data_IF_571565164722
#
_entry.id   IF_571565164722
#
_cell.length_a   1.000
_cell.length_b   1.000
_cell.length_c   1.000
_cell.angle_alpha   90.00
_cell.angle_beta   90.00
_cell.angle_gamma   90.00
#
_symmetry.space_group_name_H-M   'P 1'
#
loop_
_entity.id
_entity.type
_entity.pdbx_description
1 polymer ?
#
# COMPACT_ATOMS: atom_id res chain seq x y z
N UNK A 1 -24.31 -35.03 -8.10
CA UNK A 1 -23.62 -34.48 -8.04
C UNK A 1 -24.22 -33.02 -7.58
N UNK A 2 -24.15 -32.76 -6.98
CA UNK A 2 -25.12 -31.12 -6.10
C UNK A 2 -24.20 -29.95 -6.72
N UNK A 3 -24.05 -29.22 -7.60
CA UNK A 3 -23.65 -27.84 -8.50
C UNK A 3 -23.58 -27.06 -6.76
N UNK A 4 -22.42 -26.81 -5.93
CA UNK A 4 -22.15 -25.91 -5.17
C UNK A 4 -22.56 -24.61 -5.28
N UNK A 5 -23.76 -23.71 -5.56
CA UNK A 5 -23.82 -21.66 -5.85
C UNK A 5 -22.68 -21.80 -5.39
N UNK A 6 -22.23 -20.82 -5.68
CA UNK A 6 -21.59 -20.24 -4.55
C UNK A 6 -21.90 -18.63 -5.11
N UNK A 7 -22.11 -17.79 -3.61
CA UNK A 7 -22.53 -16.63 -3.86
C UNK A 7 -21.51 -15.79 -4.46
N UNK A 8 -22.29 -14.51 -5.18
CA UNK A 8 -21.54 -13.57 -6.09
C UNK A 8 -20.26 -12.64 -4.69
N UNK A 9 -20.65 -12.40 -2.72
CA UNK A 9 -20.60 -12.43 -2.27
C UNK A 9 -19.01 -12.99 -2.29
N UNK A 10 -18.95 -14.25 -1.97
CA UNK A 10 -18.01 -15.87 -1.84
C UNK A 10 -17.26 -15.29 -2.77
N UNK A 11 -17.42 -14.96 -3.87
CA UNK A 11 -16.16 -15.03 -4.84
C UNK A 11 -15.49 -13.50 -4.55
N UNK A 12 -16.59 -12.34 -4.14
CA UNK A 12 -15.46 -11.35 -4.21
C UNK A 12 -14.64 -11.13 -2.99
N UNK A 13 -14.98 -12.05 -1.86
CA UNK A 13 -14.03 -11.90 -1.01
C UNK A 13 -13.32 -13.07 -1.02
N UNK A 14 -12.80 -14.10 -1.74
CA UNK A 14 -11.92 -14.74 -2.17
C UNK A 14 -11.09 -13.81 -3.02
N UNK A 15 -11.59 -12.75 -3.97
CA UNK A 15 -10.93 -12.14 -4.50
C UNK A 15 -9.65 -11.44 -3.98
N UNK A 16 -10.44 -10.78 -3.05
CA UNK A 16 -9.88 -9.74 -1.77
C UNK A 16 -8.92 -10.10 -1.01
N UNK A 17 -8.53 -12.00 -0.76
CA UNK A 17 -8.23 -12.65 0.04
C UNK A 17 -6.75 -12.67 -0.59
N UNK A 18 -7.02 -13.27 -2.31
CA UNK A 18 -6.37 -13.55 -3.13
C UNK A 18 -5.42 -12.02 -2.96
N UNK A 19 -5.77 -11.54 -3.54
CA UNK A 19 -5.23 -9.86 -4.00
C UNK A 19 -4.25 -9.20 -2.60
N UNK A 20 -4.99 -9.73 -1.57
CA UNK A 20 -4.02 -9.28 0.03
C UNK A 20 -2.53 -10.21 0.04
N UNK A 21 -2.78 -11.27 -0.43
CA UNK A 21 -2.15 -12.57 -0.38
C UNK A 21 -0.35 -12.01 -1.30
N UNK A 22 -1.22 -11.86 -2.56
CA UNK A 22 -0.17 -11.28 -3.44
C UNK A 22 0.38 -10.18 -3.25
N UNK A 23 0.29 -9.50 -2.52
CA UNK A 23 0.35 -7.85 -2.30
C UNK A 23 1.68 -8.39 -1.21
N UNK A 24 1.48 -9.19 -0.19
CA UNK A 24 2.05 -9.75 0.99
C UNK A 24 3.56 -10.84 0.10
N UNK A 25 3.15 -11.37 -0.22
CA UNK A 25 3.90 -12.15 -1.18
C UNK A 25 4.80 -11.30 -1.73
N UNK A 26 4.57 -10.30 -3.14
CA UNK A 26 5.43 -9.23 -3.50
C UNK A 26 6.11 -8.18 -2.39
N UNK A 27 5.08 -7.45 -1.34
CA UNK A 27 6.18 -6.99 -0.50
C UNK A 27 7.42 -8.39 0.17
N UNK A 28 7.42 -9.34 0.39
CA UNK A 28 7.78 -9.84 0.89
C UNK A 28 9.34 -10.67 0.37
N UNK A 29 9.15 -10.42 -1.34
CA UNK A 29 10.01 -10.42 -1.87
C UNK A 29 10.87 -9.34 -2.20
N UNK A 30 10.44 -8.00 -2.45
CA UNK A 30 10.92 -6.27 -2.00
C UNK A 30 11.63 -6.37 -1.17
N UNK A 31 11.46 -6.98 0.04
CA UNK A 31 12.00 -7.12 1.10
C UNK A 31 13.49 -8.11 1.27
N UNK A 32 13.29 -9.02 0.59
CA UNK A 32 14.32 -9.92 0.49
C UNK A 32 15.26 -9.41 -0.49
N UNK A 33 14.91 -8.29 -1.11
CA UNK A 33 16.09 -7.88 -2.39
C UNK A 33 16.41 -6.48 -2.03
N UNK A 34 16.29 -6.71 -0.45
CA UNK A 34 16.98 -5.51 0.21
C UNK A 34 16.18 -3.89 0.09
N UNK A 35 14.61 -3.87 -0.29
CA UNK A 35 14.76 -2.62 -0.53
C UNK A 35 14.56 -2.23 0.46
N UNK A 36 14.15 -0.43 0.46
CA UNK A 36 14.29 0.16 1.46
C UNK A 36 13.09 0.42 1.54
N UNK A 37 12.67 0.91 3.04
CA UNK A 37 11.17 1.01 3.46
C UNK A 37 11.01 2.48 4.66
N UNK A 38 10.01 3.26 4.20
CA UNK A 38 10.12 4.84 5.10
C UNK A 38 8.78 4.66 4.86
N UNK A 39 8.50 6.16 5.96
CA UNK A 39 7.15 6.42 6.19
C UNK A 39 6.95 5.90 8.19
N UNK A 40 5.58 6.46 8.73
CA UNK A 40 5.43 5.86 9.68
C UNK A 40 5.07 4.98 9.61
N UNK A 41 4.42 4.09 8.67
CA UNK A 41 3.91 2.51 9.11
C UNK A 41 5.06 1.88 8.52
N UNK A 42 6.43 1.74 8.52
CA UNK A 42 7.45 1.28 7.87
C UNK A 42 7.86 -0.01 8.49
N UNK A 43 7.41 -0.47 9.48
CA UNK A 43 7.73 -1.24 10.65
C UNK A 43 6.89 -2.28 10.64
N UNK A 44 5.28 -1.94 10.17
CA UNK A 44 4.55 -2.69 10.05
C UNK A 44 4.56 -3.22 9.00
N UNK A 45 4.64 -2.72 7.95
CA UNK A 45 4.94 -3.09 6.60
C UNK A 45 5.59 -4.02 6.77
N UNK A 46 7.27 -4.36 7.37
CA UNK A 46 8.26 -5.03 7.63
C UNK A 46 7.50 -6.14 8.30
N UNK A 47 7.26 -6.27 9.46
CA UNK A 47 6.20 -7.10 9.67
C UNK A 47 5.10 -7.78 9.77
N UNK A 48 4.33 -7.48 8.73
CA UNK A 48 3.04 -8.21 8.17
C UNK A 48 4.11 -8.73 7.24
N UNK A 49 4.80 -8.27 5.92
CA UNK A 49 5.41 -9.40 5.18
C UNK A 49 5.80 -10.88 5.75
N UNK A 50 6.95 -10.23 6.89
CA UNK A 50 7.28 -11.79 7.79
C UNK A 50 6.34 -12.43 8.30
N UNK A 51 5.44 -12.06 8.75
CA UNK A 51 4.10 -12.89 9.30
C UNK A 51 3.49 -13.52 8.03
N UNK A 52 3.56 -12.73 7.43
CA UNK A 52 3.22 -13.68 5.88
C UNK A 52 3.64 -14.77 5.41
N UNK A 53 4.84 -14.48 5.51
CA UNK A 53 5.65 -15.37 4.63
C UNK A 53 5.99 -16.76 6.19
N UNK A 54 6.03 -16.77 7.07
CA UNK A 54 6.08 -17.29 8.15
C UNK A 54 5.11 -18.03 8.66
N UNK A 55 3.62 -17.82 8.19
CA UNK A 55 2.44 -18.30 8.21
C UNK A 55 1.87 -18.73 7.09
N UNK A 56 2.40 -18.57 5.91
CA UNK A 56 1.46 -18.94 4.67
C UNK A 56 2.34 -19.09 3.35
N UNK A 57 3.81 -19.19 3.79
CA UNK A 57 4.76 -19.16 3.06
C UNK A 57 5.05 -20.71 2.39
N UNK A 58 4.50 -21.42 1.19
CA UNK A 58 4.30 -22.58 0.31
C UNK A 58 2.55 -22.75 0.07
N UNK A 59 1.60 -21.35 0.63
CA UNK A 59 0.62 -21.13 0.23
C UNK A 59 -0.74 -21.64 1.02
N UNK A 60 -1.63 -21.00 0.69
CA UNK A 60 -2.94 -21.16 2.06
C UNK A 60 -4.08 -21.89 0.69
N UNK A 61 -4.66 -23.00 1.30
CA UNK A 61 -5.64 -23.55 0.33
C UNK A 61 -6.82 -23.70 1.17
N UNK A 62 -7.01 -23.47 2.27
CA UNK A 62 -8.53 -24.11 3.08
C UNK A 62 -8.89 -22.37 3.23
N UNK A 63 -10.65 -22.43 3.17
CA UNK A 63 -11.77 -21.53 3.40
C UNK A 63 -11.31 -21.06 4.78
N UNK A 64 -10.79 -21.62 6.04
CA UNK A 64 -10.52 -20.92 7.16
C UNK A 64 -9.19 -20.34 7.12
N UNK A 65 -7.89 -20.86 6.23
CA UNK A 65 -6.86 -20.00 6.32
C UNK A 65 -7.47 -18.52 5.63
N UNK A 66 -7.97 -19.09 4.88
CA UNK A 66 -8.45 -18.03 3.60
C UNK A 66 -9.18 -16.46 4.84
N UNK A 67 -10.04 -17.20 5.58
CA UNK A 67 -10.78 -15.86 6.74
C UNK A 67 -9.73 -15.87 7.76
N UNK A 68 -8.65 -16.41 8.15
CA UNK A 68 -7.73 -16.11 9.13
C UNK A 68 -6.72 -14.52 8.15
N UNK A 69 -6.44 -15.08 7.20
CA UNK A 69 -5.71 -14.01 6.10
C UNK A 69 -6.15 -12.94 6.45
N UNK A 70 -7.58 -12.97 5.80
CA UNK A 70 -8.50 -11.40 5.44
C UNK A 70 -8.87 -10.48 6.91
N UNK A 71 -9.23 -11.56 8.03
CA UNK A 71 -9.08 -11.25 9.09
C UNK A 71 -8.31 -10.69 10.30
N UNK A 72 -7.05 -10.86 9.64
CA UNK A 72 -5.84 -10.70 10.63
C UNK A 72 -5.40 -9.13 10.44
N UNK A 73 -5.57 -8.17 11.08
CA UNK A 73 -5.60 -7.00 11.07
C UNK A 73 -4.09 -6.56 10.73
N UNK A 74 -2.81 -6.91 11.61
CA UNK A 74 -1.74 -6.95 11.01
C UNK A 74 -1.04 -7.17 9.62
N UNK A 75 -1.67 -8.02 8.78
CA UNK A 75 -2.11 -7.90 7.22
C UNK A 75 -2.27 -7.56 6.68
N UNK A 76 -3.26 -6.34 6.76
CA UNK A 76 -3.89 -5.38 5.61
C UNK A 76 -3.06 -4.43 5.93
N UNK A 77 -2.88 -4.64 4.34
CA UNK A 77 -2.26 -4.13 3.43
C UNK A 77 -3.10 -3.67 1.84
N UNK A 78 -2.69 -2.19 1.53
CA UNK A 78 -3.81 -1.93 0.68
C UNK A 78 -2.34 -1.38 -0.20
N UNK A 79 -2.43 -1.69 -1.62
CA UNK A 79 -1.52 -0.88 -2.86
C UNK A 79 -1.94 -0.72 -4.19
N UNK A 80 -1.88 0.85 -3.92
CA UNK A 80 -2.52 1.23 -5.29
C UNK A 80 -1.22 1.73 -6.05
N UNK A 81 -1.08 1.41 -7.24
CA UNK A 81 0.20 1.21 -8.30
C UNK A 81 0.35 2.84 -8.68
N UNK A 82 -0.72 4.08 -8.73
CA UNK A 82 -0.70 5.42 -8.87
C UNK A 82 -0.19 6.10 -7.50
N UNK A 83 -0.88 5.42 -5.90
CA UNK A 83 -0.92 5.99 -5.31
C UNK A 83 0.57 6.71 -4.32
N UNK A 84 1.88 5.88 -5.00
CA UNK A 84 2.92 6.03 -4.62
C UNK A 84 3.32 5.57 -3.16
N UNK A 85 2.17 4.75 -2.46
CA UNK A 85 2.19 4.46 -1.09
C UNK A 85 2.04 2.93 -1.08
N UNK A 86 1.89 2.42 0.37
CA UNK A 86 1.40 1.46 1.07
C UNK A 86 0.41 1.72 2.06
N UNK A 87 -0.73 1.54 2.52
CA UNK A 87 -1.06 1.50 3.69
C UNK A 87 -1.22 0.46 4.34
N UNK A 88 -0.53 0.22 5.23
CA UNK A 88 -0.89 -0.61 6.28
C UNK A 88 -1.62 -0.29 7.36
N UNK A 89 -3.12 -0.46 7.09
CA UNK A 89 -4.14 0.07 7.64
C UNK A 89 -4.68 -0.68 9.16
N UNK A 90 -4.42 0.56 10.13
CA UNK A 90 -4.53 0.73 11.87
C UNK A 90 -5.61 1.50 11.61
N UNK A 91 -7.28 1.33 11.69
CA UNK A 91 -8.31 1.60 11.57
C UNK A 91 -8.18 2.56 12.21
N UNK A 92 -7.87 2.66 13.43
CA UNK A 92 -7.62 3.62 14.74
C UNK A 92 -7.00 4.99 14.35
N UNK A 93 -6.29 4.78 13.22
CA UNK A 93 -5.36 5.62 12.57
C UNK A 93 -5.46 6.53 11.20
N UNK A 94 -6.53 5.52 10.43
CA UNK A 94 -6.93 5.55 9.24
C UNK A 94 -7.26 7.51 8.74
N UNK A 95 -6.76 8.82 8.78
CA UNK A 95 -6.84 9.43 8.38
C UNK A 95 -8.13 10.10 7.05
N UNK A 96 -7.85 9.32 6.50
CA UNK A 96 -8.91 8.99 5.61
C UNK A 96 -10.45 8.29 5.69
N UNK A 97 -10.81 7.60 6.56
CA UNK A 97 -11.76 6.91 7.03
C UNK A 97 -12.60 8.20 7.85
N UNK A 98 -13.40 9.00 7.01
CA UNK A 98 -14.64 9.74 7.61
C UNK A 98 -15.08 9.71 9.09
N UNK A 99 -15.20 8.82 9.32
CA UNK A 99 -16.35 8.28 10.76
C UNK A 99 -14.76 8.09 11.78
N UNK A 100 -13.46 8.05 11.68
CA UNK A 100 -12.65 7.79 12.40
C UNK A 100 -12.94 8.80 13.96
N UNK A 101 -13.26 10.08 13.61
CA UNK A 101 -13.89 10.42 14.96
C UNK A 101 -15.47 10.14 15.57
N UNK A 102 -16.34 9.27 14.72
CA UNK A 102 -17.41 8.99 15.12
C UNK A 102 -18.02 7.70 15.20
N UNK A 103 -16.74 6.61 15.24
CA UNK A 103 -17.35 5.36 15.40
C UNK A 103 -16.54 4.56 16.40
N UNK A 104 -17.38 4.13 17.19
CA UNK A 104 -17.24 3.06 18.70
C UNK A 104 -16.43 1.97 18.16
N UNK A 105 -16.38 1.80 16.95
CA UNK A 105 -15.99 0.18 16.42
C UNK A 105 -15.20 0.78 15.14
N UNK A 106 -13.78 0.66 14.61
CA UNK A 106 -13.16 1.41 13.33
C UNK A 106 -13.49 -0.28 12.28
N UNK A 107 -13.73 0.34 11.13
CA UNK A 107 -13.83 -0.63 10.15
C UNK A 107 -12.93 -0.82 9.10
N UNK A 108 -12.59 -2.35 8.87
CA UNK A 108 -11.36 -2.56 8.22
C UNK A 108 -11.92 -2.16 6.78
N UNK A 109 -12.63 -1.52 6.09
CA UNK A 109 -12.64 -0.72 4.48
C UNK A 109 -11.67 -0.98 4.09
N UNK A 110 -11.51 -1.22 2.94
CA UNK A 110 -10.40 -0.55 1.81
C UNK A 110 -10.28 1.19 1.71
N UNK A 111 -9.49 1.36 2.03
CA UNK A 111 -8.46 2.83 2.40
C UNK A 111 -9.26 3.63 0.80
N UNK A 112 -9.41 4.66 1.13
CA UNK A 112 -9.71 5.82 -0.05
C UNK A 112 -8.36 6.58 -0.01
N UNK A 113 -8.13 6.45 -1.25
CA UNK A 113 -7.09 6.96 -1.74
C UNK A 113 -7.43 8.30 -2.45
N UNK A 114 -8.00 8.86 -2.77
CA UNK A 114 -8.33 10.11 -3.04
C UNK A 114 -8.39 11.14 -1.71
N UNK A 115 -8.63 10.08 -0.52
CA UNK A 115 -9.16 10.92 0.48
C UNK A 115 -7.64 10.52 1.14
N UNK A 116 -6.54 10.54 1.43
CA UNK A 116 -5.37 9.90 1.76
C UNK A 116 -4.78 11.64 2.12
N UNK A 117 -4.72 11.52 3.79
CA UNK A 117 -3.67 12.35 3.99
C UNK A 117 -2.44 12.18 4.23
N UNK A 118 -1.33 12.99 3.98
CA UNK A 118 0.08 13.21 3.70
C UNK A 118 0.82 12.67 5.37
N UNK A 119 -0.02 13.13 5.68
CA UNK A 119 0.55 13.07 7.38
C UNK A 119 -0.27 11.67 8.29
N UNK A 120 -0.86 10.59 7.62
CA UNK A 120 -1.54 9.80 8.12
C UNK A 120 -0.75 8.78 8.54
N UNK A 121 -0.83 7.96 9.45
CA UNK A 121 0.42 6.90 10.49
C UNK A 121 0.28 5.84 9.68
N UNK A 122 -0.29 5.54 9.29
CA UNK A 122 -0.88 4.00 7.60
C UNK A 122 -0.05 3.90 6.72
N UNK A 123 0.77 5.31 6.30
CA UNK A 123 1.80 4.96 5.45
C UNK A 123 2.93 4.40 5.21
N UNK A 124 3.45 3.83 4.35
CA UNK A 124 4.95 3.38 4.03
C UNK A 124 5.30 3.69 2.97
N UNK A 125 5.99 3.77 2.54
CA UNK A 125 6.67 3.56 0.91
C UNK A 125 7.83 3.13 0.67
N UNK A 126 8.26 2.75 -0.35
CA UNK A 126 9.42 1.47 -0.66
C UNK A 126 9.87 2.75 -2.00
N UNK A 127 11.34 1.79 -2.56
CA UNK A 127 12.07 2.31 -3.25
C UNK A 127 11.27 2.27 -4.60
N UNK A 128 10.44 1.43 -4.70
CA UNK A 128 9.77 0.74 -5.77
C UNK A 128 9.03 2.28 -6.34
N UNK A 129 8.39 2.65 -4.98
CA UNK A 129 7.00 3.85 -4.91
C UNK A 129 8.10 5.02 -5.70
N UNK A 130 9.52 5.10 -5.54
CA UNK A 130 10.53 5.91 -5.54
C UNK A 130 10.60 6.09 -7.01
N UNK A 131 11.03 4.76 -7.66
CA UNK A 131 11.68 4.68 -8.72
C UNK A 131 9.82 4.71 -9.89
N UNK A 132 9.00 4.49 -9.34
CA UNK A 132 7.40 5.48 -10.16
C UNK A 132 7.61 6.93 -9.95
N UNK A 133 7.70 7.07 -8.83
CA UNK A 133 7.56 8.71 -8.74
C UNK A 133 8.68 9.20 -9.58
N UNK A 134 9.88 9.17 -9.37
CA UNK A 134 10.55 9.57 -10.68
C UNK A 134 10.18 9.50 -12.02
N UNK A 135 9.61 8.14 -12.56
CA UNK A 135 9.04 8.33 -14.04
C UNK A 135 8.11 8.98 -13.99
N UNK A 136 7.37 8.91 -13.42
CA UNK A 136 5.61 10.31 -12.98
C UNK A 136 6.38 11.28 -12.95
N UNK A 137 7.57 11.78 -12.60
CA UNK A 137 7.75 13.20 -12.91
C UNK A 137 8.53 13.35 -14.17
N UNK A 138 9.58 12.19 -14.70
CA UNK A 138 10.03 12.35 -16.21
C UNK A 138 8.72 12.82 -17.07
N UNK A 139 7.52 12.18 -17.15
CA UNK A 139 6.32 12.14 -17.93
C UNK A 139 5.83 13.34 -17.85
N UNK A 140 5.49 13.98 -16.23
CA UNK A 140 5.20 15.73 -16.10
C UNK A 140 6.01 16.52 -16.78
N UNK A 141 7.52 16.19 -16.40
CA UNK A 141 8.24 17.14 -17.27
C UNK A 141 8.19 17.53 -18.81
N UNK A 142 8.22 16.12 -19.70
CA UNK A 142 7.77 16.10 -20.98
C UNK A 142 6.88 16.66 -21.10
N UNK A 143 5.36 16.14 -20.52
CA UNK A 143 4.05 17.25 -20.99
C UNK A 143 4.35 18.55 -20.65
N UNK A 144 5.15 19.35 -19.51
CA UNK A 144 5.35 20.18 -19.46
C UNK A 144 6.47 21.05 -20.71
N UNK A 145 6.74 20.56 -21.41
CA UNK A 145 7.49 21.32 -22.80
C UNK A 145 6.50 21.52 -23.85
N UNK A 146 4.99 21.24 -23.98
CA UNK A 146 4.18 21.45 -24.46
C UNK A 146 3.97 23.11 -24.85
N UNK A 147 4.35 23.61 -25.54
CA UNK A 147 3.61 24.89 -25.41
C UNK A 147 2.41 25.51 -25.76
N UNK A 148 1.59 24.47 -26.15
CA UNK A 148 -0.37 24.42 -26.45
C UNK A 148 -0.60 23.70 -25.05
N UNK A 149 0.17 23.96 -23.57
CA UNK A 149 -0.92 23.28 -22.43
C UNK A 149 -1.35 24.12 -22.01
N UNK A 150 -2.95 24.30 -21.79
CA UNK A 150 -3.58 25.09 -21.00
C UNK A 150 -3.11 25.73 -19.39
N UNK A 151 -3.26 26.75 -19.32
CA UNK A 151 -2.68 27.02 -17.79
C UNK A 151 -3.35 26.51 -16.89
N UNK A 152 -4.49 26.26 -16.71
CA UNK A 152 -5.38 25.66 -15.64
C UNK A 152 -4.57 24.12 -15.42
N UNK A 153 -4.36 23.32 -16.75
CA UNK A 153 -3.39 22.07 -16.48
C UNK A 153 -2.13 22.22 -15.97
N UNK A 154 -1.10 22.92 -16.78
CA UNK A 154 0.06 23.65 -16.00
C UNK A 154 -0.03 23.44 -14.74
N UNK A 155 -0.28 24.55 -14.26
CA UNK A 155 -0.41 24.64 -13.13
C UNK A 155 -1.01 22.98 -12.26
N UNK A 156 -1.59 22.60 -12.56
CA UNK A 156 -1.64 21.28 -12.18
C UNK A 156 -0.78 20.26 -11.43
N UNK A 157 -0.28 20.42 -13.31
CA UNK A 157 1.17 19.17 -13.27
C UNK A 157 2.24 20.30 -12.27
N UNK A 158 2.48 21.65 -11.92
CA UNK A 158 3.37 22.32 -11.06
C UNK A 158 3.13 21.39 -9.59
N UNK A 159 1.58 21.50 -9.83
CA UNK A 159 1.22 20.62 -7.85
C UNK A 159 1.76 19.46 -7.77
N UNK A 160 1.62 18.47 -8.83
CA UNK A 160 1.82 16.80 -9.01
C UNK A 160 3.62 16.82 -8.76
N UNK A 161 4.44 17.37 -9.68
CA UNK A 161 5.98 17.68 -9.67
C UNK A 161 6.21 17.86 -8.05
N UNK A 162 5.70 19.27 -7.54
CA UNK A 162 6.01 19.29 -6.26
C UNK A 162 6.04 18.07 -5.03
N UNK A 163 4.68 17.50 -5.53
CA UNK A 163 4.16 16.51 -4.61
C UNK A 163 4.80 14.91 -4.67
N UNK A 164 5.69 15.03 -6.24
CA UNK A 164 6.50 13.59 -6.03
C UNK A 164 7.66 13.71 -6.10
N UNK A 165 8.20 14.79 -5.83
CA UNK A 165 9.23 15.81 -5.63
C UNK A 165 9.57 15.57 -3.91
N UNK A 166 8.35 15.91 -3.11
CA UNK A 166 8.38 15.62 -1.78
C UNK A 166 8.75 14.28 -1.58
N UNK A 167 8.22 13.52 -1.80
CA UNK A 167 7.56 12.01 -1.61
C UNK A 167 9.07 11.82 -1.70
N UNK A 168 9.93 11.43 -3.01
CA UNK A 168 11.19 11.59 -3.17
C UNK A 168 12.23 11.99 -2.17
N UNK A 169 12.71 13.07 -2.01
CA UNK A 169 13.12 13.92 -0.52
C UNK A 169 13.19 12.93 0.39
N UNK A 170 11.88 13.01 1.04
CA UNK A 170 10.81 12.40 2.61
C UNK A 170 11.73 11.17 2.50
N UNK A 171 11.69 10.04 1.30
CA UNK A 171 11.62 8.84 0.91
C UNK A 171 13.48 8.64 1.40
N UNK A 172 14.52 9.61 0.71
CA UNK A 172 15.65 9.73 0.17
C UNK A 172 16.34 10.07 1.70
N UNK A 173 15.80 10.91 2.71
CA UNK A 173 16.13 11.92 3.54
C UNK A 173 16.01 10.55 5.23
N UNK A 174 14.99 9.75 4.79
CA UNK A 174 14.79 8.80 5.49
C UNK A 174 15.90 8.08 5.67
N UNK A 175 16.41 7.70 7.32
CA UNK A 175 17.77 6.47 7.13
C UNK A 175 16.91 5.00 6.74
N UNK A 176 15.60 4.53 6.51
CA UNK A 176 15.42 3.59 5.89
C UNK A 176 15.34 2.58 7.33
N UNK A 177 14.24 1.97 6.73
CA UNK A 177 14.48 0.53 7.89
C UNK A 177 14.77 -0.64 6.27
N UNK A 178 15.49 -1.69 6.61
CA UNK A 178 15.84 -2.82 5.51
C UNK A 178 15.48 -3.43 6.27
N UNK A 179 14.88 -4.87 5.93
CA UNK A 179 15.05 -6.18 6.67
C UNK A 179 16.02 -6.31 7.24
N UNK A 180 16.12 -6.18 8.46
CA UNK A 180 17.57 -6.76 9.52
C UNK A 180 17.83 -8.43 8.91
N UNK A 181 18.93 -8.94 8.71
CA UNK A 181 19.56 -10.16 8.52
C UNK A 181 19.35 -10.68 9.80
N UNK A 182 18.78 -10.33 10.62
CA UNK A 182 19.29 -11.40 12.21
C UNK A 182 18.38 -12.43 12.44
N UNK A 183 18.09 -13.50 11.99
CA UNK A 183 17.94 -14.70 12.22
C UNK A 183 18.64 -15.74 11.97
N UNK A 184 20.20 -15.97 12.85
CA UNK A 184 20.33 -17.21 13.43
C UNK A 184 20.24 -17.10 14.76
#
# INVERSE_FOLDING_TARGET
MTSRHIPPSEILDFEKTLALADSLAEASDRLTAGQKISGPAADRYIAAAHEFTDRYGGGFATKGQMKALRNNPRLQIFEDPQALLTCNLDPYKALCDPDLASSAKPSMRTPNWNRCNPACANISRTDTHIDRAREQLAQIDADCTDPHLPYPVRRRLDLCRANREKIIQEHVASPGRVASKDST
#
